data_IF_346375001251
#
_entry.id   IF_346375001251
#
_cell.length_a   1.000
_cell.length_b   1.000
_cell.length_c   1.000
_cell.angle_alpha   90.00
_cell.angle_beta   90.00
_cell.angle_gamma   90.00
#
_symmetry.space_group_name_H-M   'P 1'
#
loop_
_entity.id
_entity.type
_entity.pdbx_description
1 polymer ?
#
# COMPACT_ATOMS: atom_id res chain seq x y z
N UNK A 1 -27.19 27.62 -34.74
CA UNK A 1 -25.67 27.89 -35.12
C UNK A 1 -24.77 28.29 -34.10
N UNK A 2 -24.12 27.70 -33.15
CA UNK A 2 -23.27 26.61 -33.24
C UNK A 2 -23.11 25.65 -31.82
N UNK A 3 -23.41 24.16 -32.01
CA UNK A 3 -23.04 23.05 -31.14
C UNK A 3 -21.41 23.13 -30.57
N UNK A 4 -21.03 22.97 -29.22
CA UNK A 4 -19.87 22.70 -29.38
C UNK A 4 -19.77 21.78 -27.58
N UNK A 5 -20.12 20.86 -28.14
CA UNK A 5 -18.67 19.72 -27.76
C UNK A 5 -17.76 20.20 -26.70
N UNK A 6 -17.84 19.38 -25.46
CA UNK A 6 -17.80 18.33 -25.15
C UNK A 6 -18.19 18.06 -23.89
N UNK A 7 -19.66 17.05 -23.20
CA UNK A 7 -19.45 15.77 -23.57
C UNK A 7 -17.80 15.30 -22.95
N UNK A 8 -17.25 15.53 -21.47
CA UNK A 8 -16.70 14.57 -20.54
C UNK A 8 -17.50 14.62 -19.20
N UNK A 9 -18.25 13.86 -18.78
CA UNK A 9 -18.18 12.57 -18.28
C UNK A 9 -17.43 12.61 -16.52
N UNK A 10 -18.94 12.95 -15.88
CA UNK A 10 -19.57 11.28 -15.04
C UNK A 10 -18.76 10.49 -13.98
N UNK A 11 -19.07 10.79 -13.22
CA UNK A 11 -18.51 9.80 -12.09
C UNK A 11 -17.24 10.51 -10.85
N UNK A 12 -18.14 10.89 -10.17
CA UNK A 12 -18.56 10.61 -8.73
C UNK A 12 -17.05 9.92 -7.93
N UNK A 13 -15.92 10.27 -9.06
CA UNK A 13 -14.49 9.76 -7.84
C UNK A 13 -13.15 10.29 -8.31
N UNK A 14 -12.83 11.51 -8.27
CA UNK A 14 -11.19 12.08 -7.96
C UNK A 14 -10.77 12.27 -6.64
N UNK A 15 -10.75 11.73 -5.55
CA UNK A 15 -10.17 11.62 -4.42
C UNK A 15 -8.70 11.74 -4.78
N UNK A 16 -8.05 12.85 -5.00
CA UNK A 16 -6.19 13.12 -4.97
C UNK A 16 -5.79 11.89 -3.98
N UNK A 17 -6.00 10.13 -4.51
CA UNK A 17 -5.27 9.41 -3.63
C UNK A 17 -3.74 9.69 -3.45
N UNK A 18 -3.18 10.06 -2.30
CA UNK A 18 -1.86 9.92 -1.78
C UNK A 18 -1.79 9.43 -0.18
N UNK A 19 -3.03 9.34 0.55
CA UNK A 19 -3.43 8.91 1.71
C UNK A 19 -3.74 7.23 2.02
N UNK A 20 -4.68 7.06 0.70
CA UNK A 20 -5.01 5.75 1.12
C UNK A 20 -3.82 4.67 1.25
N UNK A 21 -2.67 4.97 0.73
CA UNK A 21 -1.92 3.48 0.12
C UNK A 21 -1.17 3.61 1.79
N UNK A 22 -1.16 4.28 2.64
CA UNK A 22 -0.24 4.46 3.87
C UNK A 22 -1.47 3.75 4.27
N UNK A 23 -2.57 4.29 4.64
CA UNK A 23 -3.55 3.61 5.38
C UNK A 23 -3.90 2.44 4.99
N UNK A 24 -3.87 2.00 3.89
CA UNK A 24 -4.11 0.54 3.40
C UNK A 24 -2.73 -0.41 3.90
N UNK A 25 -2.07 -0.03 4.04
CA UNK A 25 -0.93 -0.47 4.71
C UNK A 25 -1.11 -0.84 5.99
N UNK A 26 -1.12 0.64 6.69
CA UNK A 26 -1.39 0.84 8.41
C UNK A 26 -2.70 -0.71 8.93
N UNK A 27 -3.62 -0.96 8.01
CA UNK A 27 -4.95 -1.68 8.55
C UNK A 27 -4.99 -2.72 7.31
N UNK A 28 -4.26 -3.45 6.13
CA UNK A 28 -4.16 -4.27 5.55
C UNK A 28 -3.36 -5.50 6.28
N UNK A 29 -3.27 -6.77 5.31
CA UNK A 29 -2.26 -7.61 5.82
C UNK A 29 -0.84 -7.78 6.09
N UNK A 30 -0.51 -6.67 5.04
CA UNK A 30 0.80 -6.01 5.23
C UNK A 30 1.06 -5.35 6.30
N UNK A 31 0.25 -4.41 7.37
CA UNK A 31 0.67 -3.85 8.70
C UNK A 31 1.35 -4.53 9.72
N UNK A 32 1.92 -6.22 9.58
CA UNK A 32 2.95 -6.46 9.87
C UNK A 32 3.96 -6.07 10.20
N UNK A 33 4.50 -5.68 8.29
CA UNK A 33 5.79 -5.32 8.28
C UNK A 33 5.54 -3.78 8.94
N UNK A 34 5.23 -2.84 8.79
CA UNK A 34 4.82 -1.58 8.59
C UNK A 34 4.91 -1.74 10.36
N UNK A 35 4.28 -2.15 11.15
CA UNK A 35 4.78 -2.58 12.40
C UNK A 35 5.96 -2.98 13.28
N UNK A 36 6.76 -3.62 12.58
CA UNK A 36 8.23 -4.22 12.16
C UNK A 36 9.54 -3.25 11.96
N UNK A 37 8.61 -2.31 11.44
CA UNK A 37 9.84 -1.20 10.91
C UNK A 37 9.83 -0.22 11.83
N UNK A 38 8.75 0.00 12.08
CA UNK A 38 8.33 1.15 13.47
C UNK A 38 9.15 0.94 15.19
N UNK A 39 8.85 -0.86 15.08
CA UNK A 39 8.83 -1.35 17.17
C UNK A 39 10.35 -1.56 16.63
N UNK A 40 10.84 -2.03 15.51
CA UNK A 40 12.27 -2.98 15.03
C UNK A 40 12.34 -4.24 15.95
N UNK A 41 11.41 -4.90 15.58
CA UNK A 41 10.92 -6.32 16.16
C UNK A 41 11.34 -7.18 15.42
N UNK A 42 12.10 -8.75 15.24
CA UNK A 42 12.44 -9.23 14.77
C UNK A 42 11.05 -9.98 14.11
N UNK A 43 11.10 -10.85 12.40
CA UNK A 43 10.98 -11.14 11.95
C UNK A 43 10.98 -12.60 11.21
N UNK A 44 10.14 -13.56 11.02
CA UNK A 44 11.05 -15.14 10.79
C UNK A 44 9.63 -14.98 9.41
N UNK A 45 10.40 -14.68 8.43
CA UNK A 45 10.02 -14.49 6.84
C UNK A 45 10.25 -15.93 6.43
N UNK A 46 9.71 -16.90 5.83
CA UNK A 46 9.15 -18.32 5.45
C UNK A 46 9.69 -17.91 3.52
N UNK A 47 10.33 -17.94 2.96
CA UNK A 47 10.49 -18.35 1.44
C UNK A 47 10.25 -19.61 0.96
N UNK A 48 9.52 -18.86 -0.44
CA UNK A 48 9.03 -20.08 -1.08
C UNK A 48 9.82 -21.19 -1.40
N UNK A 49 11.17 -21.23 -1.43
CA UNK A 49 12.43 -22.36 -1.41
C UNK A 49 12.41 -22.81 0.06
N UNK A 50 12.13 -22.70 0.82
CA UNK A 50 11.73 -23.91 2.30
C UNK A 50 13.14 -22.98 3.03
N UNK A 51 13.66 -21.92 2.76
CA UNK A 51 14.49 -21.00 3.67
C UNK A 51 13.60 -20.26 4.68
N UNK A 52 14.01 -20.01 5.60
CA UNK A 52 13.36 -19.08 6.98
C UNK A 52 14.60 -18.12 6.51
N UNK A 53 14.16 -16.41 6.69
CA UNK A 53 14.78 -15.68 7.39
C UNK A 53 14.64 -15.22 8.52
N UNK A 54 15.37 -15.13 9.17
CA UNK A 54 15.64 -14.29 10.67
C UNK A 54 15.75 -12.77 10.55
N UNK A 55 15.33 -11.63 11.08
CA UNK A 55 15.87 -10.33 10.74
C UNK A 55 14.83 -9.72 10.71
N UNK A 56 15.57 -8.17 11.00
CA UNK A 56 14.71 -6.74 11.24
C UNK A 56 14.51 -6.12 9.94
N UNK A 57 13.62 -5.69 9.44
CA UNK A 57 12.80 -5.03 8.30
C UNK A 57 13.51 -3.55 8.73
N UNK A 58 14.08 -2.98 7.88
CA UNK A 58 14.44 -1.58 7.78
C UNK A 58 13.68 -0.61 6.79
N UNK A 59 12.86 -1.14 5.69
CA UNK A 59 12.20 -0.32 4.68
C UNK A 59 11.44 -1.64 3.93
N UNK A 60 9.97 -1.04 3.54
CA UNK A 60 8.85 -2.23 2.84
C UNK A 60 8.51 -0.75 1.66
N UNK A 61 8.41 -1.31 0.61
CA UNK A 61 7.62 -1.21 -0.84
C UNK A 61 6.20 -1.53 -0.79
#
# INVERSE_FOLDING_TARGET
MLVGSDSLLLDGCYSLQGKTEEEEFNTGPLSVLMMSVKNNTQVLINCRNNRKLLGRVRAFD
#
